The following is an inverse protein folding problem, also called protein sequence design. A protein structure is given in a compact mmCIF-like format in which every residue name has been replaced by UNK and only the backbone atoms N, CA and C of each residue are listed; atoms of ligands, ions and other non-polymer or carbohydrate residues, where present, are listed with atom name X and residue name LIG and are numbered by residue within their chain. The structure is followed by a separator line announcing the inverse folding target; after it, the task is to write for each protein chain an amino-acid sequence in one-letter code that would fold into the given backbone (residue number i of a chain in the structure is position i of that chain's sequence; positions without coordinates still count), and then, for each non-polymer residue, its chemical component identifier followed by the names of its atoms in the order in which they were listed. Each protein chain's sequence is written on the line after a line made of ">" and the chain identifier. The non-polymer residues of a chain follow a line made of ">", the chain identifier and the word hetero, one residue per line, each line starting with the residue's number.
data_IF_465933857755
#
_entry.id   IF_465933857755
#
_cell.length_a   1.000
_cell.length_b   1.000
_cell.length_c   1.000
_cell.angle_alpha   90.00
_cell.angle_beta   90.00
_cell.angle_gamma   90.00
#
_symmetry.space_group_name_H-M   'P 1'
#
loop_
_entity.id
_entity.type
_entity.pdbx_description
1 polymer ?
#
# COMPACT_ATOMS: atom_id res chain seq x y z
N UNK A 1 21.58 14.17 -11.28
CA UNK A 1 22.26 12.92 -10.75
C UNK A 1 21.68 12.03 -9.58
N UNK A 2 20.63 12.65 -8.74
CA UNK A 2 19.89 11.97 -7.34
C UNK A 2 19.00 11.13 -8.17
N UNK A 3 18.33 11.10 -8.75
CA UNK A 3 17.52 10.23 -9.02
C UNK A 3 18.41 8.82 -9.44
N UNK A 4 19.48 8.37 -10.22
CA UNK A 4 20.27 7.45 -10.40
C UNK A 4 20.76 6.81 -9.37
N UNK A 5 20.40 7.39 -8.71
CA UNK A 5 21.17 6.47 -6.94
C UNK A 5 20.15 5.92 -6.25
N UNK A 6 18.90 6.72 -5.93
CA UNK A 6 17.31 5.76 -5.61
C UNK A 6 17.27 5.07 -6.10
N UNK A 7 17.10 4.48 -7.60
CA UNK A 7 16.63 3.73 -7.83
C UNK A 7 17.65 2.28 -7.61
N UNK A 8 19.06 2.44 -7.16
CA UNK A 8 19.69 0.86 -6.98
C UNK A 8 19.11 0.50 -6.35
N UNK A 9 19.18 0.61 -4.65
CA UNK A 9 18.52 -0.30 -3.98
C UNK A 9 16.95 -0.19 -3.88
N UNK A 10 16.10 0.44 -4.81
CA UNK A 10 14.75 0.52 -4.83
C UNK A 10 13.96 -1.04 -4.48
N UNK A 11 14.22 -2.25 -4.68
CA UNK A 11 13.89 -3.55 -4.13
C UNK A 11 14.38 -3.78 -2.43
N UNK A 12 14.99 -3.42 -1.48
CA UNK A 12 16.08 -3.04 -0.92
C UNK A 12 15.03 -2.40 -0.07
N UNK A 13 14.96 -0.97 -0.63
CA UNK A 13 14.33 -0.01 -0.11
C UNK A 13 12.37 -0.33 0.12
N UNK A 14 12.02 -1.20 -0.73
CA UNK A 14 10.67 -1.22 -0.99
C UNK A 14 10.41 -2.44 0.23
N UNK A 15 11.27 -3.57 0.67
CA UNK A 15 11.39 -3.97 1.54
C UNK A 15 11.57 -3.82 3.05
N UNK A 16 12.38 -2.81 3.05
CA UNK A 16 12.51 -2.21 4.61
C UNK A 16 11.11 -1.57 4.55
N UNK A 17 10.37 -0.64 4.24
CA UNK A 17 9.38 0.05 4.06
C UNK A 17 8.30 -1.10 4.22
N UNK A 18 8.04 -1.66 3.27
CA UNK A 18 7.43 -2.95 3.66
C UNK A 18 6.85 -3.61 5.01
N UNK A 19 8.04 -4.30 5.65
CA UNK A 19 8.30 -4.60 7.06
C UNK A 19 8.01 -3.16 7.97
N UNK A 20 7.93 -2.14 8.10
CA UNK A 20 7.69 -1.02 8.44
C UNK A 20 6.35 -0.60 8.80
N UNK A 21 5.43 -1.30 7.42
CA UNK A 21 4.22 -0.81 7.03
C UNK A 21 3.47 -1.96 7.97
N UNK A 22 4.26 -3.48 7.85
CA UNK A 22 3.61 -4.44 8.83
C UNK A 22 3.79 -4.16 10.10
N UNK A 23 4.53 -4.02 10.55
CA UNK A 23 4.27 -3.61 11.76
C UNK A 23 3.58 -2.39 12.59
N UNK A 24 3.52 -1.35 11.51
CA UNK A 24 2.26 -0.39 11.73
C UNK A 24 0.98 -1.19 11.92
N UNK A 25 0.33 -1.83 10.86
CA UNK A 25 -0.57 -2.42 10.69
C UNK A 25 -0.84 -3.65 12.03
N UNK A 26 -0.40 -4.14 12.08
CA UNK A 26 -0.18 -4.99 13.40
C UNK A 26 -0.59 -3.94 14.95
N UNK A 27 0.07 -2.99 15.00
CA UNK A 27 -0.35 -1.87 15.92
C UNK A 27 -1.14 -1.23 15.23
N UNK A 28 -1.92 -1.40 14.72
CA UNK A 28 -2.94 -0.39 14.05
C UNK A 28 -4.09 0.40 14.89
N UNK A 29 -4.14 -0.34 16.63
CA UNK A 29 -4.86 -0.27 17.32
C UNK A 29 -4.42 1.29 17.97
N UNK A 30 -3.03 1.49 18.70
CA UNK A 30 -2.14 2.35 18.78
C UNK A 30 -1.72 3.51 18.06
N UNK A 31 -2.22 4.65 18.81
CA UNK A 31 -2.85 5.77 17.85
C UNK A 31 -1.43 6.20 17.19
N UNK A 32 -0.18 6.48 17.89
CA UNK A 32 1.08 6.33 17.25
C UNK A 32 1.33 6.10 16.23
N UNK A 33 1.08 4.21 16.13
CA UNK A 33 1.40 3.46 14.98
C UNK A 33 1.01 3.70 14.08
N UNK A 34 -0.49 4.35 14.10
CA UNK A 34 -2.07 4.20 12.88
C UNK A 34 -1.18 5.68 12.50
N UNK A 35 -1.16 6.70 13.24
CA UNK A 35 -0.81 7.93 12.75
C UNK A 35 0.42 7.69 11.83
N UNK A 36 1.69 7.47 12.46
CA UNK A 36 2.85 6.67 11.47
C UNK A 36 2.61 5.92 10.39
N UNK A 37 1.80 4.94 9.73
CA UNK A 37 1.94 4.29 9.14
C UNK A 37 0.94 4.80 7.90
N UNK A 38 0.34 5.65 8.38
CA UNK A 38 -0.36 6.64 7.20
C UNK A 38 -0.04 6.93 6.25
N UNK A 39 1.36 7.86 6.91
CA UNK A 39 2.00 8.64 5.89
C UNK A 39 3.10 8.50 5.03
N UNK A 40 2.85 6.79 5.14
CA UNK A 40 3.70 5.92 3.92
C UNK A 40 3.00 5.50 2.40
N UNK A 41 1.88 6.33 2.50
CA UNK A 41 0.93 5.69 1.31
C UNK A 41 1.72 6.16 0.12
N UNK A 42 2.45 7.52 -0.34
CA UNK A 42 2.81 8.18 -1.13
C UNK A 42 4.39 7.10 -1.54
N UNK A 43 5.42 7.18 -0.24
CA UNK A 43 7.09 6.37 -0.34
C UNK A 43 6.10 4.62 -0.85
N UNK A 44 5.92 4.55 -0.21
CA UNK A 44 5.55 2.67 -0.40
C UNK A 44 5.09 2.71 -2.12
N UNK A 45 4.10 3.34 -2.68
CA UNK A 45 3.24 3.35 -3.98
C UNK A 45 4.51 3.93 -5.42
N UNK A 46 5.34 4.75 -5.16
CA UNK A 46 6.80 5.08 -5.48
C UNK A 46 7.65 3.85 -5.74
N UNK A 47 8.23 3.56 -4.01
CA UNK A 47 9.55 2.45 -4.09
C UNK A 47 8.52 1.19 -4.79
N UNK A 48 7.26 0.39 -4.62
CA UNK A 48 6.45 -0.23 -4.93
C UNK A 48 7.11 -0.29 -6.74
N UNK A 49 7.06 0.80 -6.96
CA UNK A 49 6.55 1.11 -8.95
C UNK A 49 7.89 0.97 -9.16
N UNK A 50 9.00 1.13 -8.89
CA UNK A 50 10.71 1.47 -9.06
C UNK A 50 10.76 -0.04 -8.77
N UNK A 51 10.80 -0.93 -7.78
CA UNK A 51 10.88 -2.06 -7.33
C UNK A 51 10.75 -3.09 -8.78
N UNK A 52 9.28 -3.01 -8.69
CA UNK A 52 8.63 -4.09 -9.92
C UNK A 52 9.42 -3.45 -11.27
N UNK A 53 9.40 -2.61 -11.70
CA UNK A 53 10.38 -2.30 -12.59
C UNK A 53 11.09 -2.91 -12.69
N UNK A 54 12.52 -2.95 -11.68
CA UNK A 54 13.50 -3.74 -11.75
C UNK A 54 13.20 -5.23 -11.70
N UNK A 55 12.05 -5.82 -11.21
CA UNK A 55 12.08 -6.91 -10.93
C UNK A 55 11.70 -7.38 -12.39
N UNK A 56 10.92 -6.92 -12.84
CA UNK A 56 10.23 -7.15 -14.33
C UNK A 56 11.15 -7.12 -15.26
N UNK A 57 12.18 -6.06 -15.39
CA UNK A 57 13.72 -5.89 -16.24
C UNK A 57 13.73 -7.13 -16.39
N UNK A 58 14.45 -7.99 -15.14
CA UNK A 58 15.11 -9.31 -14.84
C UNK A 58 14.34 -10.27 -14.97
N UNK A 59 13.28 -10.53 -14.79
CA UNK A 59 12.11 -11.56 -14.45
C UNK A 59 10.81 -11.17 -14.97
N UNK A 60 10.33 -10.86 -16.17
CA UNK A 60 9.19 -10.47 -16.86
C UNK A 60 7.99 -11.45 -16.59
N UNK A 61 8.05 -12.60 -15.87
CA UNK A 61 6.79 -13.28 -15.61
C UNK A 61 6.98 -13.53 -14.26
N UNK A 62 7.60 -12.37 -13.22
CA UNK A 62 7.40 -12.42 -12.22
C UNK A 62 6.21 -12.01 -11.46
N UNK A 63 5.99 -12.48 -10.20
CA UNK A 63 4.67 -12.18 -9.65
C UNK A 63 4.75 -11.23 -8.83
N UNK A 64 3.86 -10.52 -8.33
CA UNK A 64 3.71 -9.06 -7.04
C UNK A 64 2.39 -9.50 -5.97
N UNK A 65 3.05 -9.25 -4.79
CA UNK A 65 2.03 -9.37 -3.83
C UNK A 65 0.97 -8.03 -3.38
N UNK A 66 0.50 -7.96 -3.20
CA UNK A 66 -1.11 -7.12 -2.95
C UNK A 66 -0.73 -6.66 -1.42
N UNK A 67 0.04 -7.34 -0.52
CA UNK A 67 0.04 -6.76 0.92
C UNK A 67 0.16 -5.66 1.26
N UNK A 68 1.04 -5.13 0.99
CA UNK A 68 1.65 -3.60 1.70
C UNK A 68 0.06 -2.31 0.89
N UNK A 69 0.18 -2.63 0.05
CA UNK A 69 -1.11 -1.96 -0.18
C UNK A 69 -2.24 -2.16 0.43
N UNK A 70 -2.58 -3.62 0.55
CA UNK A 70 -4.01 -4.14 1.48
C UNK A 70 -3.69 -3.40 3.10
N UNK A 71 -2.34 -3.63 3.53
CA UNK A 71 -2.19 -3.21 5.01
C UNK A 71 -1.96 -1.26 4.68
N UNK A 72 -1.39 -0.51 3.98
CA UNK A 72 -1.79 0.82 3.81
C UNK A 72 -3.26 1.35 3.64
N UNK A 73 -3.96 0.21 2.77
CA UNK A 73 -5.64 1.16 2.87
C UNK A 73 -6.35 0.65 4.21
N UNK A 74 -6.07 -0.56 4.90
CA UNK A 74 -6.44 -0.34 6.04
C UNK A 74 -6.36 0.88 6.91
N UNK A 75 -4.90 0.97 7.20
CA UNK A 75 -4.20 1.49 8.08
C UNK A 75 -5.03 3.44 8.20
N UNK A 76 -4.77 3.59 6.43
CA UNK A 76 -5.09 4.67 6.25
C UNK A 76 -6.97 4.87 6.58
N UNK A 77 -7.43 3.76 6.28
CA UNK A 77 -8.64 3.85 6.69
C UNK A 77 -9.58 4.24 8.07
N UNK A 78 -8.44 3.20 8.77
CA UNK A 78 -8.63 3.38 10.57
C UNK A 78 -8.09 4.51 10.78
N UNK A 79 -7.62 5.11 10.07
CA UNK A 79 -7.15 6.92 10.31
C UNK A 79 -8.28 7.88 9.78
N UNK A 80 -9.67 7.43 9.14
CA UNK A 80 -10.39 8.23 8.32
C UNK A 80 -9.48 9.20 6.88
N UNK A 81 -8.62 8.61 6.66
CA UNK A 81 -7.94 8.91 5.66
C UNK A 81 -8.74 8.13 4.11
N UNK A 82 -10.12 8.01 4.10
CA UNK A 82 -10.56 7.17 3.35
C UNK A 82 -10.14 7.40 1.63
N UNK A 83 -9.83 8.75 1.17
CA UNK A 83 -9.54 8.60 -0.40
C UNK A 83 -8.05 8.56 -0.51
N UNK A 84 -7.43 8.56 0.40
CA UNK A 84 -6.05 7.82 -0.05
C UNK A 84 -6.47 6.25 0.45
N UNK A 85 -7.09 5.60 1.03
CA UNK A 85 -7.12 4.39 1.08
C UNK A 85 -7.50 3.74 -0.28
N UNK A 86 -8.81 4.22 -0.84
CA UNK A 86 -9.42 4.07 -1.80
C UNK A 86 -8.39 4.14 -3.17
N UNK A 87 -7.41 4.82 -3.22
CA UNK A 87 -6.13 5.49 -3.81
C UNK A 87 -5.62 4.37 -4.35
N UNK A 88 -4.96 3.86 -2.85
CA UNK A 88 -4.13 2.33 -3.01
C UNK A 88 -4.57 1.09 -3.34
N UNK A 89 -5.93 1.57 -3.45
CA UNK A 89 -7.08 0.02 -3.06
C UNK A 89 -7.13 0.16 -5.09
N UNK A 90 -6.89 0.97 -5.44
CA UNK A 90 -7.05 1.28 -7.18
C UNK A 90 -5.82 1.56 -7.76
N UNK A 91 -4.76 1.73 -7.35
CA UNK A 91 -3.45 1.08 -7.74
C UNK A 91 -2.82 -0.49 -7.96
N UNK A 92 -3.35 -0.76 -6.71
CA UNK A 92 -3.18 -2.39 -6.69
C UNK A 92 -4.22 -3.50 -7.57
N UNK A 93 -4.63 -2.75 -7.94
CA UNK A 93 -6.07 -3.03 -9.18
C UNK A 93 -5.28 -3.27 -10.69
N UNK A 94 -4.81 -1.81 -10.55
CA UNK A 94 -4.34 -1.48 -11.67
C UNK A 94 -2.66 -2.36 -12.08
N UNK A 95 -2.03 -3.07 -10.95
CA UNK A 95 -0.99 -3.81 -10.88
C UNK A 95 -0.90 -5.39 -11.10
N UNK A 96 -2.74 -5.20 -10.97
CA UNK A 96 -3.01 -6.61 -11.20
C UNK A 96 -2.95 -8.30 -9.71
N UNK A 97 -2.90 -7.12 -8.33
CA UNK A 97 -2.44 -7.04 -7.41
C UNK A 97 -3.63 -7.75 -6.95
N UNK A 98 -4.05 -8.73 -5.79
CA UNK A 98 -4.92 -9.68 -4.79
C UNK A 98 -4.56 -9.13 -3.61
N UNK A 99 -5.83 -8.78 -2.93
CA UNK A 99 -5.42 -8.61 -1.26
C UNK A 99 -5.82 -9.58 -0.46
N UNK A 100 -6.13 -11.10 -0.81
CA UNK A 100 -6.21 -11.86 -0.11
C UNK A 100 -7.62 -12.55 0.19
N UNK A 101 -8.47 -11.39 -0.39
CA UNK A 101 -10.29 -11.88 0.20
C UNK A 101 -10.83 -12.17 -1.14
N UNK A 102 -11.89 -13.05 -1.27
CA UNK A 102 -12.87 -13.55 -2.02
C UNK A 102 -12.75 -12.52 -3.20
N UNK A 103 -13.15 -11.24 -2.82
CA UNK A 103 -13.57 -10.36 -3.84
C UNK A 103 -12.76 -8.82 -3.77
N UNK A 104 -11.11 -9.49 -3.62
CA UNK A 104 -10.12 -8.43 -3.57
C UNK A 104 -10.37 -7.13 -2.89
N UNK A 105 -9.81 -6.11 -4.23
CA UNK A 105 -9.25 -4.89 -3.69
C UNK A 105 -10.78 -4.15 -3.73
N UNK A 106 -11.74 -4.61 -4.82
CA UNK A 106 -13.05 -3.98 -5.55
C UNK A 106 -13.62 -3.98 -4.06
N UNK A 107 -14.04 -5.64 -3.31
CA UNK A 107 -14.61 -5.52 -2.19
C UNK A 107 -13.94 -4.69 -0.79
N UNK A 108 -13.03 -4.31 -1.12
CA UNK A 108 -12.29 -3.52 0.09
C UNK A 108 -12.67 -1.96 -0.38
N UNK A 109 -12.75 -1.46 -1.37
CA UNK A 109 -13.36 -0.38 -1.62
C UNK A 109 -14.31 0.17 -0.86
N UNK A 110 -15.15 -0.91 -1.51
CA UNK A 110 -16.84 -0.63 -1.27
C UNK A 110 -16.96 -0.66 0.55
N UNK A 111 -16.16 -1.67 0.98
CA UNK A 111 -16.37 -1.48 2.94
C UNK A 111 -15.77 0.06 3.28
N UNK A 112 -14.64 0.41 2.14
CA UNK A 112 -14.11 1.84 3.23
C UNK A 112 -15.11 3.14 2.29
N UNK A 113 -15.32 3.32 1.19
CA UNK A 113 -16.57 4.06 0.88
C UNK A 113 -17.78 4.05 1.83
N UNK A 114 -17.92 2.85 2.45
CA UNK A 114 -19.49 2.51 3.36
C UNK A 114 -18.89 2.83 4.82
N UNK A 115 -17.26 3.28 4.80
CA UNK A 115 -17.32 3.73 6.20
C UNK A 115 -16.54 5.34 6.58
N UNK A 116 -16.26 5.87 5.18
CA UNK A 116 -16.29 7.39 4.64
C UNK A 116 -17.90 7.74 4.96
N UNK A 117 -18.98 7.54 4.09
CA UNK A 117 -20.21 8.05 4.35
C UNK A 117 -20.99 7.79 5.61
N UNK A 118 -20.56 6.78 6.22
CA UNK A 118 -21.20 6.90 7.55
C UNK A 118 -20.44 8.04 8.74
N UNK A 119 -18.87 8.07 8.51
CA UNK A 119 -18.27 9.16 9.29
C UNK A 119 -18.64 10.86 8.79
N UNK A 120 -19.13 11.01 7.60
CA UNK A 120 -19.83 11.93 7.17
C UNK A 120 -21.51 12.36 7.39
N UNK A 121 -22.29 11.14 7.82
CA UNK A 121 -23.57 11.20 8.36
C UNK A 121 -23.71 11.75 9.74
#
# INVERSE_FOLDING_TARGET
>A
MEQYQAAEGAIEAHDALLAVIGECYKQRKNSKYLQLGQEYDTAYSALFAASREKVISKSPKAEFKGTGFMQLSTLCNDAGRFDAAIALCNKAIEYGLQDGTVTGFEGRIKRIEKARDKALA
#
